data_IF_305864852444
#
_entry.id   IF_305864852444
#
_cell.length_a   1.000
_cell.length_b   1.000
_cell.length_c   1.000
_cell.angle_alpha   90.00
_cell.angle_beta   90.00
_cell.angle_gamma   90.00
#
_symmetry.space_group_name_H-M   'P 1'
#
loop_
_entity.id
_entity.type
_entity.pdbx_description
1 polymer ?
#
# COMPACT_ATOMS: atom_id res chain seq x y z
N UNK A 1 -18.87 -5.04 3.85
CA UNK A 1 -19.16 -3.70 3.97
C UNK A 1 -20.36 -3.06 3.28
N UNK A 2 -21.12 -3.55 1.78
CA UNK A 2 -21.98 -3.85 1.06
C UNK A 2 -22.75 -4.13 2.15
N UNK A 3 -22.88 -4.88 2.66
CA UNK A 3 -24.10 -5.84 3.30
C UNK A 3 -24.53 -4.65 4.53
N UNK A 4 -23.81 -3.88 4.96
CA UNK A 4 -23.72 -2.75 5.92
C UNK A 4 -24.75 -1.31 5.59
N UNK A 5 -24.31 -1.13 4.47
CA UNK A 5 -24.52 -0.03 3.83
C UNK A 5 -26.35 -0.21 3.45
N UNK A 6 -26.54 -1.22 2.72
CA UNK A 6 -28.13 -1.87 2.79
C UNK A 6 -28.75 -1.73 3.90
N UNK A 7 -28.61 -2.39 5.06
CA UNK A 7 -28.85 -2.34 6.49
C UNK A 7 -29.28 -1.22 6.72
N UNK A 8 -28.02 -0.02 6.66
CA UNK A 8 -27.89 0.91 8.01
C UNK A 8 -28.83 1.65 6.69
N UNK A 9 -29.79 2.37 4.97
CA UNK A 9 -30.63 2.34 4.99
C UNK A 9 -31.31 2.00 4.80
N UNK A 10 -32.53 0.42 5.47
CA UNK A 10 -33.19 -0.29 5.24
C UNK A 10 -34.00 0.62 7.15
N UNK A 11 -32.65 0.96 7.56
CA UNK A 11 -32.98 0.74 9.12
C UNK A 11 -33.32 2.40 9.35
N UNK A 12 -32.58 3.33 8.37
CA UNK A 12 -33.35 4.92 8.63
C UNK A 12 -34.64 5.17 7.50
N UNK A 13 -34.84 3.73 6.50
CA UNK A 13 -36.57 4.09 5.69
C UNK A 13 -37.56 4.01 6.79
N UNK A 14 -37.22 3.01 7.60
CA UNK A 14 -38.24 1.73 8.50
C UNK A 14 -38.64 3.21 9.51
N UNK A 15 -37.35 4.13 10.11
CA UNK A 15 -37.39 4.68 11.14
C UNK A 15 -38.41 5.64 11.07
N UNK A 16 -38.43 6.25 9.43
CA UNK A 16 -39.58 7.07 9.33
C UNK A 16 -40.85 6.92 8.84
N UNK A 17 -41.65 5.98 8.46
CA UNK A 17 -42.52 5.36 8.97
C UNK A 17 -43.10 4.70 9.67
N UNK A 18 -42.42 4.33 10.76
CA UNK A 18 -42.37 3.81 12.06
C UNK A 18 -43.15 4.73 13.22
N UNK A 19 -44.21 4.49 14.03
CA UNK A 19 -45.20 5.78 14.46
C UNK A 19 -44.66 5.43 16.07
N UNK A 20 -44.20 3.85 16.28
CA UNK A 20 -43.80 2.86 17.99
C UNK A 20 -42.66 3.62 18.02
N UNK A 21 -42.18 4.10 19.22
CA UNK A 21 -41.44 4.85 19.46
C UNK A 21 -40.00 3.81 20.05
N UNK A 22 -40.80 2.45 21.07
CA UNK A 22 -39.98 1.08 21.05
C UNK A 22 -39.41 0.72 20.00
N UNK A 23 -40.23 0.47 18.75
CA UNK A 23 -39.54 -0.25 17.35
C UNK A 23 -38.26 1.17 16.88
N UNK A 24 -38.70 2.19 16.71
CA UNK A 24 -37.67 3.04 16.27
C UNK A 24 -36.35 3.04 17.35
N UNK A 25 -36.83 3.24 18.53
CA UNK A 25 -35.61 2.82 19.32
C UNK A 25 -34.53 1.25 18.90
N UNK A 26 -35.11 0.10 18.72
CA UNK A 26 -34.68 -0.89 18.32
C UNK A 26 -34.08 -0.69 17.17
N UNK A 27 -34.35 0.23 15.73
CA UNK A 27 -33.77 0.34 14.33
C UNK A 27 -32.84 1.14 14.64
N UNK A 28 -32.95 2.33 15.86
CA UNK A 28 -31.92 3.19 16.35
C UNK A 28 -30.21 2.47 16.74
N UNK A 29 -30.62 1.58 17.66
CA UNK A 29 -29.68 0.98 18.20
C UNK A 29 -28.92 -0.14 17.25
N UNK A 30 -29.40 -0.86 16.28
CA UNK A 30 -29.12 -1.32 14.85
C UNK A 30 -28.11 -0.63 13.99
N UNK A 31 -28.97 0.24 13.75
CA UNK A 31 -28.08 1.53 12.82
C UNK A 31 -26.50 1.72 13.50
N UNK A 32 -26.46 2.25 15.15
CA UNK A 32 -25.31 2.53 15.95
C UNK A 32 -24.54 1.45 16.28
N UNK A 33 -25.05 0.13 16.30
CA UNK A 33 -24.07 -0.76 16.28
C UNK A 33 -23.54 -1.17 14.80
N UNK A 34 -23.99 -1.18 13.79
CA UNK A 34 -23.50 -1.54 12.29
C UNK A 34 -22.75 -0.06 11.88
N UNK A 35 -22.80 0.93 12.43
CA UNK A 35 -21.89 2.37 12.42
C UNK A 35 -20.51 2.35 13.40
N UNK A 36 -20.45 1.58 14.81
CA UNK A 36 -19.60 1.30 15.77
C UNK A 36 -18.48 -0.09 14.49
N UNK A 37 -19.37 -0.48 14.37
CA UNK A 37 -18.35 -2.02 13.20
C UNK A 37 -17.46 -1.41 11.88
N UNK A 38 -18.52 0.01 11.55
CA UNK A 38 -17.66 0.61 10.28
C UNK A 38 -16.23 1.52 11.07
N UNK A 39 -16.74 2.36 11.97
CA UNK A 39 -15.59 2.69 12.64
C UNK A 39 -14.69 2.04 13.27
N UNK A 40 -15.05 0.66 13.46
CA UNK A 40 -13.71 -0.08 14.02
C UNK A 40 -12.71 0.07 12.56
N UNK A 41 -13.25 -0.66 11.98
CA UNK A 41 -12.71 -0.98 10.70
C UNK A 41 -11.75 0.12 9.95
N UNK A 42 -12.53 1.11 9.72
CA UNK A 42 -11.97 2.26 9.13
C UNK A 42 -10.69 2.88 10.09
N UNK A 43 -10.94 2.88 11.24
CA UNK A 43 -9.56 3.23 12.25
C UNK A 43 -8.31 1.80 12.32
N UNK A 44 -8.55 0.89 12.15
CA UNK A 44 -7.64 -0.19 11.38
C UNK A 44 -7.02 0.17 10.47
N UNK A 45 -7.94 0.93 9.51
CA UNK A 45 -7.16 1.20 7.91
C UNK A 45 -6.39 2.08 8.19
N UNK A 46 -6.82 3.20 9.06
CA UNK A 46 -6.51 4.64 8.94
C UNK A 46 -4.89 4.27 9.89
N UNK A 47 -4.92 3.35 11.13
CA UNK A 47 -3.88 3.17 11.85
C UNK A 47 -2.76 2.54 10.51
N UNK A 48 -3.07 1.64 9.54
CA UNK A 48 -2.35 0.95 9.19
C UNK A 48 -1.93 1.67 8.36
N UNK A 49 -2.20 2.03 7.60
CA UNK A 49 -1.62 3.59 6.49
C UNK A 49 -1.17 4.12 7.40
N UNK A 50 -1.09 5.18 8.21
CA UNK A 50 -0.32 5.49 9.42
C UNK A 50 0.90 4.98 9.62
N UNK A 51 1.26 3.74 9.95
CA UNK A 51 1.95 2.87 10.28
C UNK A 51 2.84 2.93 8.76
N UNK A 52 2.58 2.36 7.37
CA UNK A 52 2.95 2.15 6.60
C UNK A 52 3.87 4.07 6.02
N UNK A 53 3.35 4.89 6.29
CA UNK A 53 3.58 5.80 6.19
C UNK A 53 5.16 6.22 6.98
N UNK A 54 4.36 6.40 8.49
CA UNK A 54 5.35 6.13 9.20
C UNK A 54 7.12 4.93 8.89
N UNK A 55 6.46 3.99 8.61
CA UNK A 55 7.88 3.07 8.18
C UNK A 55 8.33 3.82 6.69
N UNK A 56 7.93 3.74 5.92
CA UNK A 56 8.34 4.70 4.70
C UNK A 56 9.32 5.83 4.77
N UNK A 57 9.12 7.02 6.09
CA UNK A 57 9.49 7.62 6.48
C UNK A 57 10.49 7.27 7.47
N UNK A 58 10.95 6.62 7.99
CA UNK A 58 12.09 5.95 9.26
C UNK A 58 13.14 4.86 8.32
N UNK A 59 12.21 4.81 7.17
CA UNK A 59 13.60 4.07 6.47
C UNK A 59 14.66 5.66 5.34
N UNK A 60 15.05 6.09 6.38
CA UNK A 60 16.25 6.88 5.98
C UNK A 60 16.75 6.84 4.34
N UNK A 61 16.76 7.91 3.84
CA UNK A 61 17.41 7.51 2.89
C UNK A 61 18.61 7.14 2.58
N UNK A 62 19.11 5.85 2.52
CA UNK A 62 20.09 4.87 2.82
C UNK A 62 21.17 5.57 1.70
N UNK A 63 22.11 5.56 1.59
CA UNK A 63 23.62 5.56 0.43
C UNK A 63 23.85 4.45 0.63
N UNK A 64 23.49 3.98 -0.62
CA UNK A 64 24.13 2.77 -1.14
C UNK A 64 25.46 3.25 -2.16
N UNK A 65 26.92 2.79 -1.97
CA UNK A 65 27.37 2.02 -3.09
C UNK A 65 27.19 0.55 -4.16
N UNK A 66 27.33 0.62 -5.13
CA UNK A 66 26.67 -0.07 -6.03
C UNK A 66 27.06 -1.77 -5.59
N UNK A 67 28.07 -1.93 -5.25
CA UNK A 67 28.66 -3.56 -4.41
C UNK A 67 27.76 -3.04 -3.06
N UNK A 68 26.80 -2.61 -2.48
CA UNK A 68 26.22 -2.36 -1.47
C UNK A 68 24.55 -2.89 -1.97
N UNK A 69 24.23 -2.14 -2.91
CA UNK A 69 23.17 -2.62 -3.89
C UNK A 69 23.35 -3.78 -4.30
N UNK A 70 24.20 -4.67 -4.59
CA UNK A 70 24.46 -5.90 -5.26
C UNK A 70 24.25 -6.82 -4.38
N UNK A 71 23.94 -6.66 -2.71
CA UNK A 71 23.07 -7.45 -1.96
C UNK A 71 22.04 -7.81 -1.99
N UNK A 72 20.96 -6.17 -2.43
CA UNK A 72 19.67 -6.24 -2.55
C UNK A 72 19.08 -7.06 -3.95
N UNK A 73 19.30 -8.65 -4.29
CA UNK A 73 19.68 -9.09 -5.46
C UNK A 73 17.91 -9.95 -5.26
N UNK A 74 17.11 -9.59 -4.69
CA UNK A 74 15.79 -10.99 -4.46
C UNK A 74 16.26 -12.42 -4.14
N UNK A 75 17.44 -12.62 -4.34
CA UNK A 75 17.56 -14.07 -4.22
C UNK A 75 17.28 -14.48 -2.84
N UNK A 76 17.65 -15.84 -2.35
CA UNK A 76 17.45 -16.45 -0.62
C UNK A 76 16.93 -15.65 0.32
N UNK A 77 15.95 -14.90 -0.16
CA UNK A 77 15.07 -13.88 0.81
C UNK A 77 15.22 -12.97 0.91
N UNK A 78 16.79 -12.30 0.67
CA UNK A 78 17.04 -10.89 -0.05
C UNK A 78 16.19 -10.15 -0.39
N UNK A 79 15.97 -8.61 -0.34
CA UNK A 79 15.11 -7.80 -0.97
C UNK A 79 15.40 -7.76 -1.90
N UNK A 80 14.11 -6.89 -2.91
CA UNK A 80 14.84 -7.17 -4.73
C UNK A 80 15.34 -5.59 -4.75
N UNK A 81 16.13 -4.81 -4.79
CA UNK A 81 16.05 -3.27 -5.18
C UNK A 81 17.10 -3.17 -6.60
N UNK A 82 16.43 -1.91 -7.01
CA UNK A 82 17.06 -1.74 -7.95
C UNK A 82 17.75 0.51 -8.08
N UNK A 83 18.92 0.61 -8.92
CA UNK A 83 18.87 2.11 -9.09
C UNK A 83 18.35 2.37 -10.61
N UNK A 84 17.72 3.62 -10.38
CA UNK A 84 17.47 4.58 -11.70
C UNK A 84 17.54 5.69 -11.24
N UNK A 85 18.45 6.36 -11.93
CA UNK A 85 19.04 7.59 -12.13
C UNK A 85 19.18 8.32 -10.41
N UNK A 86 20.01 7.43 -10.33
CA UNK A 86 20.98 7.80 -9.10
C UNK A 86 20.12 7.50 -7.53
N UNK A 87 18.39 7.00 -7.67
CA UNK A 87 17.75 6.57 -6.86
C UNK A 87 17.50 4.90 -6.75
N UNK A 88 16.94 4.84 -5.47
CA UNK A 88 17.09 3.17 -4.94
C UNK A 88 15.65 2.92 -4.37
N UNK A 89 15.15 1.89 -5.70
CA UNK A 89 13.77 1.61 -5.40
C UNK A 89 13.59 -0.10 -4.78
N UNK A 90 13.12 -0.36 -4.25
CA UNK A 90 12.30 -1.47 -3.70
C UNK A 90 11.08 -2.19 -4.81
N UNK A 91 11.57 -3.26 -5.19
CA UNK A 91 10.82 -3.97 -6.59
C UNK A 91 10.30 -5.19 -5.69
N UNK A 92 11.03 -5.69 -4.91
CA UNK A 92 10.53 -6.84 -3.86
C UNK A 92 9.21 -7.31 -4.01
N UNK A 93 8.14 -6.52 -4.15
CA UNK A 93 6.97 -7.04 -4.16
C UNK A 93 6.22 -6.40 -5.25
N UNK A 94 7.04 -5.98 -6.32
CA UNK A 94 6.15 -5.71 -7.85
C UNK A 94 6.35 -7.34 -8.34
N UNK A 95 4.78 -7.71 -8.88
CA UNK A 95 5.01 -9.45 -9.80
C UNK A 95 5.92 -8.88 -11.05
N UNK A 96 6.18 -8.20 -11.35
CA UNK A 96 6.76 -7.78 -12.68
C UNK A 96 8.37 -8.35 -12.39
N UNK A 97 8.71 -8.92 -10.96
CA UNK A 97 10.57 -8.61 -10.88
C UNK A 97 10.21 -9.63 -10.03
N UNK A 98 9.43 -10.73 -10.01
CA UNK A 98 9.40 -12.16 -9.96
C UNK A 98 10.65 -12.76 -9.84
N UNK A 99 11.56 -13.29 -8.69
CA UNK A 99 12.76 -13.91 -8.58
C UNK A 99 13.89 -13.54 -8.81
N UNK A 100 13.28 -11.75 -8.05
CA UNK A 100 14.74 -10.71 -8.32
C UNK A 100 14.78 -10.54 -10.16
N UNK A 101 14.31 -10.37 -10.81
CA UNK A 101 14.75 -10.47 -12.38
C UNK A 101 13.55 -9.86 -12.99
N UNK A 102 13.68 -9.20 -14.25
CA UNK A 102 12.64 -8.59 -14.97
C UNK A 102 13.18 -8.36 -16.69
N UNK A 103 12.73 -9.42 -17.20
CA UNK A 103 13.39 -9.99 -18.69
C UNK A 103 14.90 -9.73 -19.07
N UNK A 104 15.24 -10.55 -18.02
CA UNK A 104 17.12 -10.92 -17.92
C UNK A 104 18.12 -10.07 -17.31
N UNK A 105 17.10 -8.46 -16.70
CA UNK A 105 17.89 -7.57 -15.49
C UNK A 105 18.04 -8.15 -14.38
N UNK A 106 18.64 -8.36 -13.50
CA UNK A 106 18.92 -8.39 -12.57
C UNK A 106 18.65 -7.15 -11.42
N UNK A 107 17.67 -7.39 -10.11
CA UNK A 107 18.23 -6.76 -9.09
C UNK A 107 19.30 -6.94 -8.60
N UNK A 108 19.46 -5.99 -7.65
CA UNK A 108 21.21 -4.93 -7.29
C UNK A 108 21.55 -4.58 -8.08
N UNK A 109 21.29 -3.89 -9.03
CA UNK A 109 21.97 -3.14 -10.17
C UNK A 109 21.47 -1.79 -10.48
N UNK A 110 22.35 -1.03 -11.00
CA UNK A 110 22.45 0.36 -11.25
C UNK A 110 21.08 0.23 -12.53
N UNK A 111 20.23 0.16 -13.52
CA UNK A 111 19.67 -0.49 -14.55
C UNK A 111 18.91 1.24 -15.01
N UNK A 112 19.73 2.49 -14.65
CA UNK A 112 18.89 3.66 -15.35
C UNK A 112 19.74 3.19 -16.91
N UNK A 113 20.09 3.40 -17.74
CA UNK A 113 20.41 2.70 -19.00
C UNK A 113 19.23 2.35 -19.98
N UNK A 114 19.12 0.68 -19.23
CA UNK A 114 17.85 -0.02 -19.39
C UNK A 114 16.83 0.39 -19.25
N UNK A 115 15.94 0.95 -18.01
CA UNK A 115 14.85 1.86 -17.74
C UNK A 115 14.88 2.97 -18.63
N UNK A 116 16.14 4.01 -19.25
CA UNK A 116 15.80 4.81 -19.90
C UNK A 116 15.77 4.10 -21.57
N UNK A 117 15.79 3.14 -21.95
CA UNK A 117 15.80 2.40 -23.18
C UNK A 117 14.54 1.84 -23.62
N UNK A 118 14.10 1.52 -22.73
CA UNK A 118 12.60 0.51 -22.45
C UNK A 118 11.52 1.34 -22.33
N UNK A 119 11.77 2.43 -21.17
CA UNK A 119 10.88 3.03 -20.30
C UNK A 119 10.84 4.74 -20.15
N UNK A 120 10.33 5.33 -21.05
CA UNK A 120 10.51 6.78 -21.29
C UNK A 120 9.55 7.14 -20.59
N UNK A 121 9.06 6.78 -19.41
CA UNK A 121 8.14 7.19 -18.43
C UNK A 121 8.46 7.03 -16.98
N UNK A 122 8.74 7.80 -16.43
CA UNK A 122 9.01 8.05 -14.52
C UNK A 122 7.36 8.02 -14.27
N UNK A 123 6.46 7.82 -14.42
CA UNK A 123 5.49 7.28 -13.53
C UNK A 123 5.51 6.18 -13.67
N UNK A 124 6.28 5.03 -13.70
CA UNK A 124 6.42 3.61 -13.76
C UNK A 124 6.85 3.45 -12.14
N UNK A 125 7.57 4.14 -11.85
CA UNK A 125 8.27 4.11 -10.48
C UNK A 125 7.47 5.24 -9.38
N UNK A 126 6.01 5.65 -9.64
CA UNK A 126 5.38 6.41 -8.62
C UNK A 126 5.26 6.27 -7.68
N UNK A 127 4.77 4.74 -7.92
CA UNK A 127 4.60 3.98 -6.66
C UNK A 127 5.38 2.93 -5.89
N UNK A 128 6.55 2.89 -6.36
CA UNK A 128 7.62 1.98 -5.96
C UNK A 128 8.12 2.78 -5.09
N UNK A 129 8.18 2.10 -3.86
CA UNK A 129 9.04 2.82 -2.53
C UNK A 129 10.53 2.56 -2.29
N UNK A 130 10.54 4.74 -2.58
CA UNK A 130 12.25 4.63 -2.77
C UNK A 130 12.79 4.32 -1.24
N UNK A 131 14.04 3.99 -0.97
CA UNK A 131 14.77 3.39 -0.05
C UNK A 131 15.79 4.02 0.38
N UNK A 132 16.51 4.70 -1.13
CA UNK A 132 17.75 5.09 -0.87
C UNK A 132 18.25 6.09 -1.96
N UNK A 133 19.20 6.01 -2.27
CA UNK A 133 19.98 7.28 -3.51
C UNK A 133 21.44 6.02 -3.85
N UNK A 134 22.38 5.98 -5.12
CA UNK A 134 23.76 5.72 -4.97
C UNK A 134 24.21 7.05 -4.15
N UNK A 135 25.67 6.61 -3.67
CA UNK A 135 26.62 7.47 -3.61
C UNK A 135 27.99 6.75 -4.36
#
# INVERSE_FOLDING_TARGET
MREIIWRSHYYRKIMNYIQCPIQKTYYKNLLFADIGVTLKTVSKIYNNIEIKNKINEYRQTKEFTLEELSKYDGAVGNPAYVAINGVVYDVSYEAAWGGGSHFGLLAGNDLTAQFNGCHGNIDILKNLLKVGIIK
#
